data_IF_060838490886
#
_entry.id   IF_060838490886
#
_cell.length_a   1.000
_cell.length_b   1.000
_cell.length_c   1.000
_cell.angle_alpha   90.00
_cell.angle_beta   90.00
_cell.angle_gamma   90.00
#
_symmetry.space_group_name_H-M   'P 1'
#
loop_
_entity.id
_entity.type
_entity.pdbx_description
1 polymer ?
#
# COMPACT_ATOMS: atom_id res chain seq x y z
N UNK A 1 -24.60 -1.79 28.22
CA UNK A 1 -24.44 -1.76 26.94
C UNK A 1 -23.30 -1.96 25.71
N UNK A 2 -22.80 -3.40 25.77
CA UNK A 2 -21.63 -3.21 24.61
C UNK A 2 -22.16 -4.08 23.38
N UNK A 3 -23.07 -2.84 22.69
CA UNK A 3 -23.72 -3.55 20.91
C UNK A 3 -22.78 -3.42 20.24
N UNK A 4 -21.80 -3.95 20.32
CA UNK A 4 -20.97 -3.95 18.86
C UNK A 4 -20.27 -4.87 18.86
N UNK A 5 -20.56 -5.93 19.67
CA UNK A 5 -19.79 -7.53 19.33
C UNK A 5 -21.38 -8.50 19.36
N UNK A 6 -20.85 -8.65 17.56
CA UNK A 6 -22.36 -9.25 16.88
C UNK A 6 -22.98 -8.05 16.05
N UNK A 7 -22.65 -7.98 14.79
CA UNK A 7 -23.84 -7.81 13.62
C UNK A 7 -23.83 -9.55 13.08
N UNK A 8 -24.91 -10.42 13.83
CA UNK A 8 -25.24 -11.61 12.85
C UNK A 8 -26.13 -10.79 11.64
N UNK A 9 -25.40 -11.10 10.85
CA UNK A 9 -25.78 -11.03 9.04
C UNK A 9 -24.85 -10.39 8.26
N UNK A 10 -23.96 -9.74 9.06
CA UNK A 10 -23.05 -8.49 7.81
C UNK A 10 -22.05 -10.16 7.59
N UNK A 11 -22.13 -10.33 6.28
CA UNK A 11 -21.19 -11.08 5.85
C UNK A 11 -20.40 -10.16 5.26
N UNK A 12 -18.41 -10.71 5.48
CA UNK A 12 -17.90 -10.43 4.54
C UNK A 12 -17.83 -9.83 3.30
N UNK A 13 -19.22 -10.21 2.08
CA UNK A 13 -19.17 -10.18 1.29
C UNK A 13 -20.35 -8.05 1.26
N UNK A 14 -20.77 -7.85 1.77
CA UNK A 14 -21.69 -6.67 2.37
C UNK A 14 -21.00 -5.96 2.73
N UNK A 15 -20.16 -5.73 3.78
CA UNK A 15 -19.03 -4.87 4.21
C UNK A 15 -18.00 -4.67 3.71
N UNK A 16 -17.77 -5.14 2.55
CA UNK A 16 -16.54 -5.36 1.98
C UNK A 16 -16.74 -4.43 0.73
N UNK A 17 -18.25 -5.22 -0.15
CA UNK A 17 -19.07 -4.01 -0.70
C UNK A 17 -19.48 -2.54 -0.90
N UNK A 18 -19.87 -2.22 0.40
CA UNK A 18 -20.39 -0.93 1.18
C UNK A 18 -19.07 0.00 0.86
N UNK A 19 -17.93 -1.08 1.62
CA UNK A 19 -16.24 -0.23 1.51
C UNK A 19 -15.74 -0.42 -0.24
N UNK A 20 -16.18 -0.65 -1.13
CA UNK A 20 -15.79 -0.77 -2.70
C UNK A 20 -14.50 -1.48 -2.72
N UNK A 21 -13.94 -2.94 -1.59
CA UNK A 21 -12.81 -3.16 -1.19
C UNK A 21 -13.44 -4.59 -1.51
N UNK A 22 -12.01 -5.66 -1.85
CA UNK A 22 -11.98 -7.45 -2.32
C UNK A 22 -12.84 -7.77 -0.87
N UNK A 23 -13.49 -8.76 -0.79
CA UNK A 23 -13.81 -9.45 0.35
C UNK A 23 -12.83 -10.51 0.99
N UNK A 24 -12.02 -10.83 0.13
CA UNK A 24 -10.81 -11.61 0.91
C UNK A 24 -9.73 -10.60 1.34
N UNK A 25 -9.61 -9.48 0.63
CA UNK A 25 -8.58 -8.28 1.24
C UNK A 25 -9.20 -8.47 2.88
N UNK A 26 -10.47 -7.62 3.29
CA UNK A 26 -10.90 -7.23 4.27
C UNK A 26 -11.20 -8.10 5.28
N UNK A 27 -11.50 -9.72 4.48
CA UNK A 27 -10.93 -11.33 5.68
C UNK A 27 -9.35 -11.36 5.76
N UNK A 28 -8.62 -10.93 5.01
CA UNK A 28 -7.28 -11.05 5.71
C UNK A 28 -6.96 -9.99 6.55
N UNK A 29 -6.99 -9.09 6.39
CA UNK A 29 -7.23 -7.70 7.73
C UNK A 29 -7.65 -8.18 8.67
N UNK A 30 -9.01 -8.76 9.10
CA UNK A 30 -10.02 -8.82 10.17
C UNK A 30 -9.24 -10.10 10.76
N UNK A 31 -8.44 -11.31 9.93
CA UNK A 31 -7.55 -12.30 10.10
C UNK A 31 -6.31 -11.81 11.17
N UNK A 32 -5.90 -11.01 10.22
CA UNK A 32 -4.68 -10.31 11.11
C UNK A 32 -4.82 -9.50 11.89
N UNK A 33 -5.57 -8.54 12.20
CA UNK A 33 -6.45 -7.66 13.64
C UNK A 33 -6.23 -8.59 14.55
N UNK A 34 -6.54 -9.62 14.80
CA UNK A 34 -7.07 -10.97 15.60
C UNK A 34 -5.79 -11.56 16.19
N UNK A 35 -4.91 -11.74 15.46
CA UNK A 35 -3.44 -12.31 15.58
C UNK A 35 -2.88 -11.05 16.30
N UNK A 36 -2.75 -9.99 15.73
CA UNK A 36 -2.15 -8.90 16.47
C UNK A 36 -2.81 -8.56 17.75
N UNK A 37 -3.99 -8.94 18.30
CA UNK A 37 -4.81 -8.83 19.44
C UNK A 37 -4.71 -9.90 20.70
N UNK A 38 -3.94 -10.88 20.31
CA UNK A 38 -3.99 -11.92 20.35
C UNK A 38 -4.87 -13.15 21.17
N UNK A 39 -6.20 -12.92 20.30
CA UNK A 39 -7.39 -13.27 20.06
C UNK A 39 -7.01 -14.63 19.45
N UNK A 40 -6.73 -15.58 20.22
CA UNK A 40 -6.62 -16.94 19.79
C UNK A 40 -8.15 -17.58 18.79
N UNK A 41 -8.02 -18.27 18.49
CA UNK A 41 -9.38 -18.86 17.75
C UNK A 41 -10.58 -19.03 18.69
N UNK A 42 -11.35 -18.90 19.20
CA UNK A 42 -12.10 -19.11 20.34
C UNK A 42 -13.24 -20.03 18.66
N UNK A 43 -12.93 -21.33 18.50
CA UNK A 43 -12.82 -22.39 17.71
C UNK A 43 -14.97 -22.79 18.21
N UNK A 44 -15.33 -22.77 17.31
CA UNK A 44 -16.58 -23.87 17.11
C UNK A 44 -16.20 -25.15 16.59
N UNK A 45 -16.15 -26.32 17.00
CA UNK A 45 -15.61 -27.32 15.75
C UNK A 45 -16.43 -27.37 14.72
N UNK A 46 -15.72 -28.14 13.48
CA UNK A 46 -16.27 -28.70 12.64
C UNK A 46 -14.93 -28.87 11.51
N UNK A 47 -14.17 -30.11 11.13
CA UNK A 47 -14.30 -30.63 10.12
C UNK A 47 -13.71 -29.63 8.79
N UNK A 48 -12.46 -29.64 8.58
CA UNK A 48 -11.91 -29.24 7.12
C UNK A 48 -10.33 -29.95 6.64
N UNK A 49 -10.00 -30.81 6.34
CA UNK A 49 -8.06 -31.58 6.36
C UNK A 49 -8.08 -30.66 5.05
N UNK A 50 -7.06 -30.10 5.21
CA UNK A 50 -5.79 -29.83 4.42
C UNK A 50 -5.62 -28.91 2.95
N UNK A 51 -4.51 -28.49 2.08
CA UNK A 51 -2.88 -28.86 2.82
C UNK A 51 -2.61 -26.98 2.61
N UNK A 52 -1.66 -27.56 3.20
CA UNK A 52 0.00 -26.37 3.49
C UNK A 52 -0.02 -25.73 1.83
N UNK A 53 0.02 -24.80 1.51
CA UNK A 53 0.75 -24.40 0.02
C UNK A 53 1.91 -23.35 1.16
N UNK A 54 3.07 -23.68 0.93
CA UNK A 54 3.91 -23.06 0.49
C UNK A 54 4.05 -21.93 -0.44
N UNK A 55 3.22 -21.25 -0.35
CA UNK A 55 3.25 -19.42 -0.94
C UNK A 55 4.10 -18.75 -0.16
N UNK A 56 5.19 -18.76 -0.74
CA UNK A 56 6.51 -17.84 -0.36
C UNK A 56 6.22 -16.92 0.91
N UNK A 57 6.40 -16.80 1.94
CA UNK A 57 6.24 -15.91 3.11
C UNK A 57 7.37 -15.00 2.10
N UNK A 58 7.57 -13.47 1.21
CA UNK A 58 7.87 -12.72 1.60
C UNK A 58 8.15 -12.31 2.69
N UNK A 59 9.20 -12.04 3.10
CA UNK A 59 9.14 -11.32 4.30
C UNK A 59 8.27 -9.71 4.22
N UNK A 60 7.31 -10.21 5.36
CA UNK A 60 6.41 -9.04 5.17
C UNK A 60 6.88 -7.77 5.56
N UNK A 61 8.02 -7.60 5.72
CA UNK A 61 8.46 -5.91 5.69
C UNK A 61 6.98 -4.86 6.50
N UNK A 62 7.35 -4.68 7.58
CA UNK A 62 6.16 -4.14 8.30
C UNK A 62 5.62 -2.75 7.69
N UNK A 63 4.45 -2.95 7.67
CA UNK A 63 3.92 -2.08 6.52
C UNK A 63 4.63 -0.40 7.02
N UNK A 64 4.80 -0.25 7.75
CA UNK A 64 5.60 1.11 8.46
C UNK A 64 6.67 0.57 7.91
N UNK A 65 7.70 -0.05 7.59
CA UNK A 65 8.60 -0.15 6.84
C UNK A 65 8.92 -0.02 5.27
N UNK A 66 7.54 -0.08 4.67
CA UNK A 66 7.24 -0.01 3.22
C UNK A 66 7.03 1.21 2.92
N UNK A 67 6.18 2.39 4.25
CA UNK A 67 5.48 3.29 3.81
C UNK A 67 7.04 4.06 3.97
N UNK A 68 7.98 4.23 4.82
CA UNK A 68 9.14 4.43 4.80
C UNK A 68 10.23 4.37 3.44
N UNK A 69 10.19 3.48 3.25
CA UNK A 69 10.70 3.13 2.29
C UNK A 69 10.10 3.78 0.90
N UNK A 70 9.21 4.44 0.88
CA UNK A 70 8.14 4.62 -0.28
C UNK A 70 8.35 6.25 -0.13
N UNK A 71 8.17 7.03 1.04
CA UNK A 71 8.49 8.32 1.51
C UNK A 71 10.01 8.83 0.73
N UNK A 72 11.25 7.51 1.31
CA UNK A 72 12.36 7.80 0.65
C UNK A 72 12.43 8.07 -0.72
N UNK A 73 12.05 7.48 -1.31
CA UNK A 73 11.63 6.97 -2.75
C UNK A 73 10.91 8.54 -3.24
N UNK A 74 9.86 8.93 -2.79
CA UNK A 74 9.35 10.26 -3.14
C UNK A 74 10.28 11.42 -3.08
N UNK A 75 10.43 11.51 -1.95
CA UNK A 75 11.87 12.41 -1.83
C UNK A 75 13.03 12.07 -2.34
N UNK A 76 13.55 11.12 -2.94
CA UNK A 76 14.75 10.97 -3.87
C UNK A 76 14.32 11.80 -5.14
N UNK A 77 12.80 10.92 -5.62
CA UNK A 77 12.42 11.71 -7.03
C UNK A 77 12.08 12.81 -7.27
N UNK A 78 11.41 13.52 -6.04
CA UNK A 78 11.20 15.15 -5.78
C UNK A 78 12.51 15.62 -6.14
N UNK A 79 13.84 15.37 -5.60
CA UNK A 79 15.13 16.46 -5.50
C UNK A 79 15.47 15.67 -7.17
N UNK A 80 15.53 15.02 -7.87
CA UNK A 80 15.94 14.66 -9.44
C UNK A 80 15.06 15.43 -10.62
N UNK A 81 13.82 15.56 -9.74
CA UNK A 81 12.63 16.57 -10.75
C UNK A 81 13.09 17.82 -10.55
N UNK A 82 13.53 18.38 -9.09
CA UNK A 82 14.27 19.78 -9.43
C UNK A 82 15.62 20.27 -10.06
N UNK A 83 16.60 19.05 -9.62
CA UNK A 83 17.96 18.90 -10.26
C UNK A 83 17.35 19.08 -12.19
N UNK A 84 16.15 18.17 -12.38
CA UNK A 84 16.57 18.21 -14.32
C UNK A 84 15.68 19.70 -14.51
N UNK A 85 14.59 20.17 -14.02
CA UNK A 85 14.24 21.15 -14.29
C UNK A 85 14.95 22.79 -14.15
N UNK A 86 16.30 22.30 -13.47
CA UNK A 86 17.19 23.47 -13.17
C UNK A 86 17.93 23.76 -14.33
N UNK A 87 18.63 22.17 -14.71
CA UNK A 87 19.15 21.75 -16.00
C UNK A 87 18.54 22.34 -17.52
N UNK A 88 17.21 22.37 -17.21
CA UNK A 88 16.83 22.23 -18.46
C UNK A 88 16.14 23.82 -18.56
N UNK A 89 16.33 24.60 -17.53
CA UNK A 89 16.36 25.92 -17.94
C UNK A 89 17.44 26.51 -18.46
N UNK A 90 18.62 25.58 -17.51
CA UNK A 90 19.94 26.31 -17.55
C UNK A 90 20.40 26.05 -19.69
N UNK A 91 19.56 25.18 -20.31
CA UNK A 91 19.52 24.35 -21.48
C UNK A 91 18.73 24.88 -22.52
N UNK A 92 17.69 25.72 -21.80
CA UNK A 92 17.08 26.76 -22.57
C UNK A 92 17.59 27.88 -22.70
N UNK A 93 18.05 28.43 -21.55
CA UNK A 93 18.82 29.86 -21.76
C UNK A 93 20.04 30.01 -22.83
N UNK A 94 20.78 28.92 -22.75
CA UNK A 94 21.92 28.56 -23.68
C UNK A 94 21.45 28.49 -24.89
N UNK A 95 20.59 28.06 -25.34
CA UNK A 95 19.75 27.62 -26.86
C UNK A 95 19.24 28.96 -27.04
N UNK A 96 18.97 29.81 -26.22
CA UNK A 96 18.41 31.20 -26.76
C UNK A 96 19.59 31.88 -26.91
N UNK A 97 20.52 31.65 -26.14
CA UNK A 97 21.77 32.43 -26.39
C UNK A 97 22.54 32.48 -27.63
N UNK A 98 23.11 31.02 -27.81
CA UNK A 98 22.77 30.69 -29.13
C UNK A 98 22.61 31.03 -30.32
N UNK A 99 20.97 30.77 -30.09
CA UNK A 99 20.38 31.23 -31.40
C UNK A 99 20.22 32.94 -31.60
N UNK A 100 20.56 33.51 -30.66
CA UNK A 100 20.57 34.76 -30.85
C UNK A 100 22.34 35.09 -31.35
N UNK A 101 23.17 34.53 -31.09
CA UNK A 101 24.37 34.71 -31.92
C UNK A 101 24.73 34.81 -32.98
N UNK A 102 24.04 33.70 -33.56
CA UNK A 102 24.08 32.76 -35.00
C UNK A 102 23.17 33.81 -36.06
N UNK A 103 22.66 35.10 -35.34
CA UNK A 103 22.19 35.93 -36.05
C UNK A 103 23.19 36.64 -37.23
N UNK A 104 23.91 36.61 -37.82
CA UNK A 104 24.72 37.07 -39.30
C UNK A 104 23.29 36.95 -40.39
#
# INVERSE_FOLDING_TARGET
MALYESTPGATYKSIAADLGINRNTLRAWVLRDRERRGVGPATPPAGGKAPARDGQAAPASDPDERIRQLEARIAELEASERKLATERDILRKAAKYFAGETNW
#
